data_IF_976223840124
#
_entry.id   IF_976223840124
#
_cell.length_a   1.000
_cell.length_b   1.000
_cell.length_c   1.000
_cell.angle_alpha   90.00
_cell.angle_beta   90.00
_cell.angle_gamma   90.00
#
_symmetry.space_group_name_H-M   'P 1'
#
loop_
_entity.id
_entity.type
_entity.pdbx_description
1 polymer ?
#
# COMPACT_ATOMS: atom_id res chain seq x y z
N UNK A 1 13.24 -12.88 -11.85
CA UNK A 1 12.79 -14.51 -11.25
C UNK A 1 12.01 -14.44 -10.12
N UNK A 2 10.61 -14.91 -9.93
CA UNK A 2 9.97 -14.82 -8.87
C UNK A 2 9.79 -16.09 -8.10
N UNK A 3 9.98 -15.80 -6.61
CA UNK A 3 10.39 -16.68 -5.75
C UNK A 3 9.51 -18.07 -6.25
N UNK A 4 8.23 -17.92 -6.76
CA UNK A 4 7.38 -19.36 -6.75
C UNK A 4 7.71 -19.97 -8.31
N UNK A 5 8.50 -19.06 -9.05
CA UNK A 5 9.04 -20.42 -10.10
C UNK A 5 10.46 -21.19 -9.90
N UNK A 6 11.38 -20.77 -9.10
CA UNK A 6 12.23 -21.38 -8.48
C UNK A 6 11.65 -23.02 -7.21
N UNK A 7 10.40 -22.97 -6.92
CA UNK A 7 10.16 -23.78 -6.39
C UNK A 7 9.35 -24.56 -6.82
N UNK A 8 8.62 -24.07 -7.90
CA UNK A 8 7.91 -25.50 -8.80
C UNK A 8 9.12 -25.91 -9.77
N UNK A 9 10.30 -25.41 -10.14
CA UNK A 9 11.33 -25.83 -10.70
C UNK A 9 11.49 -27.19 -10.22
N UNK A 10 11.94 -27.05 -8.84
CA UNK A 10 12.87 -28.06 -7.70
C UNK A 10 11.90 -29.06 -7.50
N UNK A 11 10.29 -28.85 -7.39
CA UNK A 11 9.35 -30.06 -7.25
C UNK A 11 9.39 -30.89 -8.07
N UNK A 12 8.96 -30.46 -9.56
CA UNK A 12 9.22 -30.95 -10.57
C UNK A 12 10.13 -31.95 -10.91
N UNK A 13 12.04 -31.52 -10.91
CA UNK A 13 12.76 -32.13 -10.90
C UNK A 13 12.81 -33.80 -9.71
N UNK A 14 12.96 -33.17 -8.21
CA UNK A 14 12.04 -33.96 -7.24
C UNK A 14 11.47 -35.22 -8.00
N UNK A 15 9.92 -34.73 -8.40
CA UNK A 15 9.04 -35.42 -9.18
C UNK A 15 9.69 -36.60 -10.04
N UNK A 16 10.44 -36.17 -10.92
CA UNK A 16 11.08 -36.75 -12.33
C UNK A 16 12.13 -37.69 -11.46
N UNK A 17 12.77 -37.45 -10.67
CA UNK A 17 14.02 -38.13 -10.18
C UNK A 17 13.41 -39.28 -9.38
N UNK A 18 12.33 -38.89 -8.52
CA UNK A 18 11.38 -40.09 -7.40
C UNK A 18 11.22 -41.09 -8.28
N UNK A 19 10.54 -40.59 -9.95
CA UNK A 19 10.09 -41.80 -10.67
C UNK A 19 11.50 -42.77 -11.15
N UNK A 20 11.95 -42.03 -11.80
CA UNK A 20 13.24 -42.62 -11.96
C UNK A 20 14.10 -43.82 -11.07
N UNK A 21 13.73 -43.52 -9.72
CA UNK A 21 14.40 -44.30 -8.29
C UNK A 21 13.11 -45.59 -8.00
N UNK A 22 11.82 -45.17 -8.86
CA UNK A 22 11.07 -46.15 -8.64
C UNK A 22 9.68 -45.70 -7.79
N UNK A 23 10.01 -44.88 -7.11
CA UNK A 23 9.12 -43.89 -6.40
C UNK A 23 8.07 -43.31 -7.07
N UNK A 24 7.02 -44.20 -7.50
CA UNK A 24 5.05 -44.21 -8.07
C UNK A 24 4.61 -43.36 -7.13
N UNK A 25 4.64 -43.12 -6.32
CA UNK A 25 3.98 -41.63 -5.09
C UNK A 25 4.47 -40.50 -5.24
N UNK A 26 5.93 -40.53 -5.53
CA UNK A 26 6.38 -39.20 -5.43
C UNK A 26 6.03 -37.58 -6.62
N UNK A 27 5.63 -38.39 -7.66
CA UNK A 27 4.67 -37.47 -8.53
C UNK A 27 3.81 -37.19 -7.83
N UNK A 28 2.60 -37.66 -7.29
CA UNK A 28 2.03 -37.39 -6.38
C UNK A 28 1.83 -36.46 -5.55
N UNK A 29 3.03 -36.37 -4.43
CA UNK A 29 2.83 -35.56 -3.28
C UNK A 29 3.59 -34.30 -3.83
N UNK A 30 5.07 -34.24 -5.36
CA UNK A 30 4.95 -33.34 -5.65
C UNK A 30 4.28 -32.79 -6.42
N UNK A 31 2.97 -32.98 -7.20
CA UNK A 31 2.03 -32.34 -7.68
C UNK A 31 0.59 -31.92 -6.35
N UNK A 32 0.94 -32.33 -5.22
CA UNK A 32 0.13 -31.99 -4.53
C UNK A 32 0.55 -30.78 -3.64
N UNK A 33 1.76 -30.68 -3.50
CA UNK A 33 2.57 -29.13 -2.83
C UNK A 33 2.52 -28.24 -4.14
N UNK A 34 2.54 -28.52 -5.11
CA UNK A 34 2.85 -27.48 -6.42
C UNK A 34 1.18 -26.69 -6.12
N UNK A 35 0.16 -27.57 -6.46
CA UNK A 35 -1.47 -26.95 -5.96
C UNK A 35 -1.96 -26.56 -4.73
N UNK A 36 -1.27 -27.11 -3.71
CA UNK A 36 -1.38 -26.20 -2.79
C UNK A 36 -0.74 -25.01 -2.76
N UNK A 37 0.37 -24.55 -3.15
CA UNK A 37 1.08 -23.48 -3.07
C UNK A 37 0.25 -22.64 -4.56
N UNK A 38 -0.13 -23.27 -5.51
CA UNK A 38 -0.98 -22.39 -6.62
C UNK A 38 -2.61 -21.83 -5.42
N UNK A 39 -3.26 -22.97 -5.12
CA UNK A 39 -4.31 -22.40 -4.34
C UNK A 39 -3.86 -21.03 -3.34
N UNK A 40 -3.28 -21.32 -2.80
CA UNK A 40 -2.93 -20.12 -1.91
C UNK A 40 -2.46 -19.09 -2.43
N UNK A 41 -1.24 -18.44 -3.10
CA UNK A 41 -1.26 -17.88 -3.91
C UNK A 41 -2.67 -17.12 -4.78
N UNK A 42 -3.63 -18.01 -5.28
CA UNK A 42 -4.89 -18.08 -5.99
C UNK A 42 -5.87 -17.00 -4.87
N UNK A 43 -5.97 -17.60 -3.84
CA UNK A 43 -6.81 -16.96 -2.37
C UNK A 43 -6.41 -15.51 -2.11
N UNK A 44 -4.79 -15.04 -2.22
CA UNK A 44 -3.89 -14.08 -1.71
C UNK A 44 -4.29 -13.49 -2.84
N UNK A 45 -4.37 -13.76 -4.24
CA UNK A 45 -4.79 -12.40 -5.20
C UNK A 45 -5.90 -12.51 -5.18
N UNK A 46 -7.05 -12.89 -4.90
CA UNK A 46 -8.31 -13.05 -4.77
C UNK A 46 -8.58 -12.24 -3.27
N UNK A 47 -8.26 -11.93 -2.49
CA UNK A 47 -8.41 -10.70 -1.26
C UNK A 47 -7.54 -9.54 -1.87
N UNK A 48 -6.66 -9.93 -2.51
CA UNK A 48 -5.65 -8.65 -2.87
C UNK A 48 -7.18 -7.55 -3.34
N UNK A 49 -7.44 -8.10 -4.91
CA UNK A 49 -8.31 -7.83 -5.58
C UNK A 49 -9.89 -7.67 -5.35
N UNK A 50 -9.79 -8.22 -4.08
CA UNK A 50 -11.37 -8.01 -3.26
C UNK A 50 -11.29 -6.81 -2.18
N UNK A 51 -9.71 -6.60 -1.94
CA UNK A 51 -9.55 -5.42 -1.33
C UNK A 51 -9.37 -3.94 -1.53
N UNK A 52 -8.70 -4.29 -2.74
CA UNK A 52 -8.89 -2.75 -3.98
C UNK A 52 -10.27 -2.41 -4.77
N UNK A 53 -11.14 -3.87 -4.44
CA UNK A 53 -12.55 -2.99 -4.71
C UNK A 53 -12.99 -2.77 -3.91
N UNK A 54 -12.80 -2.56 -2.87
CA UNK A 54 -13.73 -2.12 -1.47
C UNK A 54 -12.87 -0.47 -0.97
N UNK A 55 -12.23 0.03 -1.59
CA UNK A 55 -11.35 1.45 -1.24
C UNK A 55 -10.38 1.51 -0.22
N UNK A 56 -9.43 0.48 -0.22
CA UNK A 56 -8.58 0.29 0.99
C UNK A 56 -7.02 1.02 0.68
N UNK A 57 -6.99 1.57 1.69
CA UNK A 57 -5.73 2.54 1.51
C UNK A 57 -4.42 2.05 1.07
N UNK A 58 -3.62 2.61 0.82
CA UNK A 58 -2.42 1.89 0.19
C UNK A 58 -1.43 1.41 0.82
N UNK A 59 -0.97 0.13 0.81
CA UNK A 59 -0.04 -0.44 2.01
C UNK A 59 1.25 -1.13 0.80
N UNK A 60 2.60 -1.61 1.94
CA UNK A 60 3.80 -2.22 1.26
C UNK A 60 3.14 -3.06 0.84
N UNK A 61 3.91 -3.79 -0.26
CA UNK A 61 3.58 -4.56 -0.96
C UNK A 61 3.62 -6.20 -0.15
N UNK A 62 4.24 -6.31 1.03
CA UNK A 62 3.90 -7.38 2.04
C UNK A 62 2.46 -7.09 2.86
N UNK A 63 1.48 -6.05 2.94
CA UNK A 63 0.04 -5.58 3.02
C UNK A 63 0.61 -5.18 4.79
N UNK A 64 1.62 -5.29 5.07
CA UNK A 64 1.80 -5.05 6.67
C UNK A 64 1.83 -3.85 7.37
N UNK A 65 2.14 -2.58 6.87
CA UNK A 65 2.44 -1.41 6.77
C UNK A 65 1.37 -0.67 5.82
N UNK A 66 1.61 0.87 5.85
CA UNK A 66 0.88 1.83 5.46
C UNK A 66 2.43 1.82 4.30
N UNK A 67 1.93 2.78 3.37
CA UNK A 67 2.81 3.25 2.33
C UNK A 67 3.32 4.47 2.76
N UNK A 68 5.01 3.90 2.55
CA UNK A 68 6.22 5.28 3.03
C UNK A 68 5.68 6.13 2.98
N UNK A 69 4.97 6.72 1.44
CA UNK A 69 4.54 7.84 1.01
C UNK A 69 3.50 8.69 1.83
N UNK A 70 2.78 7.98 2.79
CA UNK A 70 1.87 8.63 3.50
C UNK A 70 2.20 9.13 4.41
N UNK A 71 3.48 8.98 4.96
CA UNK A 71 4.17 9.64 6.22
C UNK A 71 4.91 10.88 5.47
N UNK A 72 5.35 11.10 4.45
CA UNK A 72 6.80 11.83 3.71
C UNK A 72 5.47 12.86 3.25
N UNK A 73 3.97 12.82 2.50
CA UNK A 73 2.85 13.34 2.78
C UNK A 73 2.88 14.53 3.73
N UNK A 74 2.55 13.71 4.55
CA UNK A 74 2.28 14.66 5.68
C UNK A 74 3.32 15.24 6.22
N UNK A 75 4.20 15.20 6.41
CA UNK A 75 5.52 15.63 6.61
C UNK A 75 5.73 16.57 6.13
N UNK A 76 5.46 16.46 4.28
CA UNK A 76 5.09 18.02 3.68
C UNK A 76 4.55 18.78 3.87
N UNK A 77 3.29 18.64 4.24
CA UNK A 77 2.53 19.23 5.11
C UNK A 77 2.27 20.07 6.12
N UNK A 78 3.15 19.50 6.85
CA UNK A 78 3.63 20.14 8.68
C UNK A 78 4.90 20.96 8.41
N UNK A 79 5.48 20.77 7.00
CA UNK A 79 6.82 22.24 7.05
C UNK A 79 6.05 23.54 6.45
N UNK A 80 4.78 23.57 6.26
CA UNK A 80 3.57 24.49 5.97
C UNK A 80 3.88 25.57 7.17
N UNK A 81 3.91 26.50 7.39
CA UNK A 81 3.91 27.71 8.55
C UNK A 81 2.38 27.80 9.37
N UNK A 82 1.34 27.80 8.05
CA UNK A 82 0.21 27.58 8.21
C UNK A 82 -0.62 26.14 8.85
N UNK A 83 0.01 24.98 8.83
CA UNK A 83 -0.33 23.71 9.21
C UNK A 83 0.00 23.42 10.85
N UNK A 84 -0.62 23.40 11.71
CA UNK A 84 -0.53 22.64 12.77
C UNK A 84 -0.75 21.05 13.36
N UNK A 85 -1.22 20.57 11.95
CA UNK A 85 -1.41 19.07 12.11
C UNK A 85 -1.90 18.68 10.73
N UNK A 86 -1.40 17.57 10.25
CA UNK A 86 -2.24 16.84 8.87
C UNK A 86 -1.77 15.50 9.46
N UNK A 87 -2.65 15.00 8.72
CA UNK A 87 -3.07 13.73 7.70
C UNK A 87 -3.45 13.20 6.65
N UNK A 88 -2.40 12.33 6.33
CA UNK A 88 -2.78 11.84 4.82
C UNK A 88 -3.36 10.91 4.80
N UNK A 89 -4.50 10.58 3.99
CA UNK A 89 -5.17 8.87 3.26
C UNK A 89 -4.15 8.43 1.82
N UNK A 90 -3.61 7.44 1.64
CA UNK A 90 -2.97 7.37 0.03
C UNK A 90 -3.95 6.46 -0.49
N UNK A 91 -4.45 6.09 -1.00
CA UNK A 91 -4.99 5.42 -2.34
C UNK A 91 -4.48 4.58 -3.31
N UNK A 92 -4.33 3.61 -3.86
CA UNK A 92 -3.20 2.54 -4.87
C UNK A 92 -4.58 2.58 -6.07
N UNK A 93 -4.70 3.08 -7.07
CA UNK A 93 -5.69 3.15 -8.21
C UNK A 93 -5.06 2.38 -8.81
N UNK A 94 -3.86 1.33 -8.85
CA UNK A 94 -3.24 0.34 -9.74
C UNK A 94 -2.16 1.00 -10.03
N UNK A 95 -2.12 2.51 -10.92
CA UNK A 95 -0.71 2.85 -11.72
C UNK A 95 -0.92 4.29 -10.95
N UNK A 96 -1.47 4.89 -10.11
CA UNK A 96 -1.38 5.90 -9.86
C UNK A 96 -1.93 5.63 -8.14
N UNK A 97 -1.53 6.70 -7.30
CA UNK A 97 -2.03 7.01 -6.04
C UNK A 97 -3.36 8.14 -6.03
N UNK A 98 -4.17 8.03 -5.31
CA UNK A 98 -5.06 9.33 -4.87
C UNK A 98 -4.49 9.87 -3.32
N UNK A 99 -4.10 10.98 -3.28
CA UNK A 99 -4.24 11.71 -1.72
C UNK A 99 -5.12 12.48 -1.33
N UNK A 100 -5.41 11.97 -0.01
CA UNK A 100 -6.18 12.81 0.41
C UNK A 100 -5.37 13.22 1.93
N UNK A 101 -5.36 14.84 1.59
CA UNK A 101 -4.14 15.75 2.76
C UNK A 101 -5.35 16.15 3.50
N UNK A 102 -5.75 15.67 4.69
CA UNK A 102 -6.39 16.51 5.75
C UNK A 102 -5.37 17.39 6.49
N UNK A 103 -5.80 18.49 6.28
CA UNK A 103 -4.85 19.92 7.33
C UNK A 103 -5.49 20.50 8.36
N UNK A 104 -4.76 20.94 9.11
CA UNK A 104 -5.25 21.35 10.27
C UNK A 104 -4.92 22.97 10.94
N UNK A 105 -5.20 23.64 10.04
CA UNK A 105 -4.73 25.39 10.21
C UNK A 105 -4.74 25.80 11.57
N UNK A 106 -3.68 26.94 11.76
CA UNK A 106 -3.12 27.82 12.82
C UNK A 106 -4.70 28.37 13.38
N UNK A 107 -4.59 28.16 14.56
CA UNK A 107 -6.06 28.84 15.32
C UNK A 107 -6.31 30.32 14.80
N UNK A 108 -7.50 30.25 13.88
CA UNK A 108 -7.87 31.94 13.41
C UNK A 108 -6.57 32.22 12.33
N UNK A 109 -6.18 30.98 11.87
CA UNK A 109 -5.46 30.95 10.14
C UNK A 109 -7.02 30.25 9.47
N UNK A 110 -7.35 31.31 8.30
CA UNK A 110 -7.82 30.84 7.13
C UNK A 110 -7.24 30.73 5.93
N UNK A 111 -6.37 29.38 5.40
CA UNK A 111 -5.44 29.21 3.96
C UNK A 111 -6.50 29.55 2.92
N UNK A 112 -5.77 30.63 2.26
CA UNK A 112 -6.22 30.81 1.19
C UNK A 112 -5.87 29.96 -0.25
N UNK A 113 -6.82 30.55 -1.16
CA UNK A 113 -7.02 29.55 -2.30
C UNK A 113 -5.04 29.17 -2.57
N UNK A 114 -4.39 30.13 -2.97
CA UNK A 114 -2.58 29.86 -3.30
C UNK A 114 -2.28 29.24 -2.55
N UNK A 115 -2.32 29.51 -1.40
CA UNK A 115 -1.54 28.31 -0.08
C UNK A 115 -2.17 26.95 -0.23
N UNK A 116 -3.51 26.18 -0.75
CA UNK A 116 -3.90 24.92 -0.80
C UNK A 116 -3.22 25.18 -2.05
N UNK A 117 -3.21 25.67 -2.82
CA UNK A 117 -2.80 25.47 -4.24
C UNK A 117 -1.45 24.64 -4.31
N UNK A 118 -0.78 25.46 -3.55
CA UNK A 118 0.80 25.24 -3.51
C UNK A 118 1.13 23.99 -2.67
N UNK A 119 0.39 23.71 -1.98
CA UNK A 119 0.64 22.54 -0.82
C UNK A 119 -0.06 21.47 -2.28
N UNK A 120 -1.02 21.64 -2.56
CA UNK A 120 -1.64 20.78 -3.92
C UNK A 120 -0.77 20.37 -4.69
N UNK A 121 0.16 21.22 -5.23
CA UNK A 121 1.45 21.38 -6.62
C UNK A 121 3.19 20.12 -5.98
N UNK A 122 3.02 20.46 -4.39
CA UNK A 122 4.16 20.23 -3.85
C UNK A 122 3.87 18.54 -3.81
N UNK A 123 2.53 17.64 -3.30
CA UNK A 123 2.81 17.02 -2.99
C UNK A 123 3.33 16.03 -4.74
N UNK A 124 3.09 15.80 -5.92
CA UNK A 124 3.52 14.74 -6.66
C UNK A 124 4.93 15.35 -7.04
N UNK A 125 5.80 16.06 -6.25
CA UNK A 125 7.06 16.26 -6.34
C UNK A 125 7.84 15.32 -5.71
N UNK A 126 7.43 14.76 -4.95
CA UNK A 126 7.30 12.99 -3.99
C UNK A 126 7.70 12.30 -4.56
N UNK A 127 6.96 12.53 -5.35
CA UNK A 127 6.84 10.70 -6.41
C UNK A 127 5.96 11.07 -7.28
N UNK A 128 6.03 10.82 -8.67
CA UNK A 128 5.16 10.50 -9.70
C UNK A 128 4.08 10.16 -9.99
N UNK A 129 3.61 8.81 -9.06
CA UNK A 129 2.40 8.34 -8.66
C UNK A 129 1.87 8.96 -8.06
N UNK A 130 1.85 9.86 -7.09
CA UNK A 130 1.05 10.83 -6.45
C UNK A 130 0.02 11.73 -7.35
N UNK A 131 -0.20 11.59 -8.50
CA UNK A 131 -1.13 12.29 -9.31
C UNK A 131 -2.11 13.19 -8.91
N UNK A 132 -3.44 12.42 -8.24
CA UNK A 132 -5.09 12.76 -7.98
C UNK A 132 -4.81 13.35 -6.50
N UNK A 133 -4.07 15.05 -6.08
CA UNK A 133 -3.97 15.15 -4.64
C UNK A 133 -5.48 15.77 -4.57
N UNK A 134 -5.90 15.77 -3.15
CA UNK A 134 -7.07 16.19 -2.56
C UNK A 134 -6.68 16.99 -1.35
N UNK A 135 -6.34 18.42 -1.31
CA UNK A 135 -6.02 18.84 -0.09
C UNK A 135 -7.64 19.92 0.91
N UNK A 136 -7.79 19.09 1.89
CA UNK A 136 -8.72 19.22 2.35
C UNK A 136 -8.53 20.31 4.05
N UNK A 137 -8.87 21.41 4.45
CA UNK A 137 -8.76 22.05 5.66
C UNK A 137 -9.59 21.90 6.24
N UNK A 138 -9.28 21.56 7.40
CA UNK A 138 -10.11 20.80 8.86
C UNK A 138 -9.80 21.29 9.89
N UNK A 139 -10.81 21.33 10.74
CA UNK A 139 -11.15 21.96 12.23
C UNK A 139 -10.06 20.82 13.18
N UNK A 140 -10.31 19.83 12.78
CA UNK A 140 -9.76 18.67 13.83
C UNK A 140 -9.74 17.12 12.89
N UNK A 141 -8.59 16.45 13.02
CA UNK A 141 -8.46 15.39 12.19
C UNK A 141 -9.66 14.02 12.20
N UNK A 142 -9.57 13.68 11.07
CA UNK A 142 -11.14 12.62 11.38
C UNK A 142 -10.26 11.32 12.50
N UNK A 143 -11.48 10.75 13.16
CA UNK A 143 -10.44 10.01 14.28
C UNK A 143 -9.92 8.70 13.71
N UNK A 144 -10.37 8.45 12.43
CA UNK A 144 -9.40 6.95 12.24
C UNK A 144 -8.11 7.13 11.49
N UNK A 145 -7.81 8.90 11.60
CA UNK A 145 -6.14 9.17 11.02
C UNK A 145 -5.48 9.95 12.95
N UNK A 146 -6.19 10.19 13.92
CA UNK A 146 -6.07 10.82 15.13
C UNK A 146 -5.03 9.71 16.11
N UNK A 147 -5.60 7.90 15.44
CA UNK A 147 -4.69 7.05 16.49
C UNK A 147 -3.52 7.13 15.76
N UNK A 148 -3.19 7.09 14.18
CA UNK A 148 -1.65 7.51 13.88
C UNK A 148 -0.95 8.37 14.60
N UNK A 149 -1.58 9.76 14.77
CA UNK A 149 -0.51 10.92 15.59
C UNK A 149 -0.33 10.57 17.48
N UNK A 150 -1.16 9.70 17.98
CA UNK A 150 -0.76 9.53 19.13
C UNK A 150 0.25 8.64 19.67
N UNK A 151 0.20 7.73 18.10
CA UNK A 151 1.51 6.73 18.00
C UNK A 151 3.09 7.70 17.50
N UNK A 152 2.82 8.58 17.54
CA UNK A 152 3.97 9.04 17.09
C UNK A 152 5.22 10.30 18.14
N UNK A 153 4.53 10.16 19.26
CA UNK A 153 4.91 10.87 20.64
C UNK A 153 5.43 9.98 21.14
#
# INVERSE_FOLDING_TARGET
MNAADWKTAISTIVGVVGIGLGWWWADAVAATIVSISIVKDGLRNLSSALAGLTDTEARTVDDSEPHPLTLEVEQLALKEPWVVDAAARVRDLGHLFRVELFVVPFRGATPDLHQLDALRRSVPELDWKLHDVVVAPVRELPISQTFRSTLRD
#
